data_IF_860550844666
#
_entry.id   IF_860550844666
#
_cell.length_a   1.000
_cell.length_b   1.000
_cell.length_c   1.000
_cell.angle_alpha   90.00
_cell.angle_beta   90.00
_cell.angle_gamma   90.00
#
_symmetry.space_group_name_H-M   'P 1'
#
loop_
_entity.id
_entity.type
_entity.pdbx_description
1 polymer ?
#
# COMPACT_ATOMS: atom_id res chain seq x y z
N UNK A 1 -1.33 37.02 -18.75
CA UNK A 1 -2.46 38.67 -18.78
C UNK A 1 -3.58 37.99 -17.39
N UNK A 2 -2.72 38.63 -16.28
CA UNK A 2 -4.02 38.52 -15.44
C UNK A 2 -5.31 38.96 -15.94
N UNK A 3 -6.64 38.00 -15.74
CA UNK A 3 -8.12 38.49 -15.94
C UNK A 3 -8.52 38.72 -14.49
N UNK A 4 -8.35 39.30 -13.65
CA UNK A 4 -8.96 39.55 -12.17
C UNK A 4 -10.35 39.93 -12.75
N UNK A 5 -11.48 38.12 -12.92
CA UNK A 5 -12.66 38.34 -13.07
C UNK A 5 -12.78 37.95 -11.52
N UNK A 6 -13.14 38.79 -10.82
CA UNK A 6 -14.10 38.25 -9.33
C UNK A 6 -15.35 37.97 -10.14
N UNK A 7 -15.98 36.88 -10.06
CA UNK A 7 -17.00 36.42 -10.17
C UNK A 7 -17.53 37.03 -8.63
N UNK A 8 -18.38 37.53 -8.35
CA UNK A 8 -19.43 38.12 -7.64
C UNK A 8 -20.47 37.23 -7.70
N UNK A 9 -20.72 35.78 -7.48
CA UNK A 9 -21.62 34.94 -7.35
C UNK A 9 -22.42 36.20 -6.11
N UNK A 10 -23.60 36.44 -6.75
CA UNK A 10 -25.07 37.29 -6.14
C UNK A 10 -25.44 36.02 -4.95
N UNK A 11 -24.49 35.94 -3.82
CA UNK A 11 -24.99 35.75 -2.46
C UNK A 11 -26.49 36.21 -2.09
N UNK A 12 -27.81 35.51 -2.75
CA UNK A 12 -28.49 36.37 -2.35
C UNK A 12 -29.39 35.65 -1.35
N UNK A 13 -28.70 36.38 0.12
CA UNK A 13 -28.97 35.81 1.54
C UNK A 13 -30.62 35.91 1.50
N UNK A 14 -31.77 35.16 1.71
CA UNK A 14 -32.70 35.35 1.72
C UNK A 14 -32.59 34.64 3.12
N UNK A 15 -32.67 35.26 4.55
CA UNK A 15 -32.30 35.10 6.04
C UNK A 15 -34.11 34.67 6.43
N UNK A 16 -33.97 33.12 6.75
CA UNK A 16 -35.30 32.87 7.14
C UNK A 16 -34.40 32.41 8.89
N UNK A 17 -35.01 32.92 9.69
CA UNK A 17 -34.70 32.58 10.99
C UNK A 17 -35.51 31.46 11.09
N UNK A 18 -35.15 30.04 11.65
CA UNK A 18 -36.16 28.90 12.43
C UNK A 18 -36.03 29.15 14.15
N UNK A 19 -36.73 28.90 14.56
CA UNK A 19 -36.62 29.09 16.24
C UNK A 19 -37.71 27.28 16.11
N UNK A 20 -36.65 26.79 16.81
CA UNK A 20 -37.12 24.97 17.39
C UNK A 20 -37.52 25.02 19.02
N UNK A 21 -38.94 24.90 19.28
CA UNK A 21 -39.34 24.69 20.29
C UNK A 21 -39.52 23.19 20.30
N UNK A 22 -39.46 22.57 21.56
CA UNK A 22 -40.26 21.73 21.49
C UNK A 22 -41.54 20.99 21.79
N UNK A 23 -42.40 20.65 20.53
CA UNK A 23 -44.03 20.15 20.26
C UNK A 23 -43.71 18.69 21.09
N UNK A 24 -43.28 18.06 21.77
CA UNK A 24 -43.73 17.28 22.87
C UNK A 24 -44.67 17.65 23.66
N UNK A 25 -45.97 17.32 23.16
CA UNK A 25 -47.44 17.36 23.85
C UNK A 25 -47.80 18.62 24.51
N UNK A 26 -49.04 19.23 23.83
CA UNK A 26 -49.72 20.11 24.65
C UNK A 26 -48.94 21.77 26.02
N UNK A 27 -47.86 21.94 26.35
CA UNK A 27 -47.33 22.95 26.86
C UNK A 27 -46.46 23.32 25.72
N UNK A 28 -46.65 24.73 25.71
CA UNK A 28 -46.41 26.01 24.60
C UNK A 28 -44.66 26.10 25.97
N UNK A 29 -43.69 25.29 25.35
CA UNK A 29 -41.95 26.01 25.75
C UNK A 29 -41.83 27.00 25.79
N UNK A 30 -41.75 27.71 26.93
CA UNK A 30 -41.09 29.15 27.03
C UNK A 30 -39.71 29.45 27.05
N UNK A 31 -38.98 28.02 26.71
CA UNK A 31 -37.42 28.22 26.67
C UNK A 31 -36.93 28.04 25.41
N UNK A 32 -35.84 28.85 24.52
CA UNK A 32 -35.45 28.92 23.26
C UNK A 32 -34.47 27.41 23.70
N UNK A 33 -34.42 26.59 22.83
CA UNK A 33 -33.10 25.64 22.70
C UNK A 33 -32.37 25.64 21.59
N UNK A 34 -32.87 25.92 20.54
CA UNK A 34 -31.65 25.75 18.94
C UNK A 34 -32.65 27.31 18.14
N UNK A 35 -31.64 27.95 17.66
CA UNK A 35 -32.01 29.11 16.94
C UNK A 35 -31.01 28.68 15.46
N UNK A 36 -31.77 28.52 14.28
CA UNK A 36 -30.90 27.99 13.21
C UNK A 36 -31.35 29.48 12.07
N UNK A 37 -30.32 30.15 11.49
CA UNK A 37 -30.37 30.62 10.09
C UNK A 37 -30.05 30.54 9.38
N UNK A 38 -30.76 30.06 8.06
CA UNK A 38 -30.99 29.11 6.82
C UNK A 38 -30.45 30.38 5.44
N UNK A 39 -29.40 30.17 5.29
CA UNK A 39 -29.04 30.83 4.08
C UNK A 39 -28.78 29.93 2.54
N UNK A 40 -29.60 30.26 1.66
CA UNK A 40 -29.55 29.66 -0.27
C UNK A 40 -28.60 30.05 -0.38
N UNK A 41 -27.95 29.22 -1.30
CA UNK A 41 -26.51 29.41 -1.56
C UNK A 41 -26.49 29.36 -3.59
N UNK A 42 -26.93 29.60 -4.36
CA UNK A 42 -26.91 29.84 -5.88
C UNK A 42 -25.99 29.01 -6.23
N UNK A 43 -24.96 28.04 -5.33
CA UNK A 43 -24.22 26.71 -6.07
C UNK A 43 -24.63 25.54 -6.85
N UNK A 44 -24.60 25.98 -7.94
CA UNK A 44 -24.88 24.50 -8.80
C UNK A 44 -24.09 23.49 -9.40
N UNK A 45 -24.29 22.45 -8.96
CA UNK A 45 -22.91 20.99 -8.40
C UNK A 45 -22.50 21.23 -10.01
N UNK A 46 -23.42 21.18 -11.21
CA UNK A 46 -23.07 20.95 -12.52
C UNK A 46 -22.00 22.55 -13.00
N UNK A 47 -22.42 23.34 -12.30
CA UNK A 47 -21.42 24.72 -13.24
C UNK A 47 -19.94 25.07 -12.08
N UNK A 48 -19.89 24.27 -11.18
CA UNK A 48 -18.29 24.50 -10.28
C UNK A 48 -17.37 22.70 -10.44
N UNK A 49 -16.20 23.24 -11.16
CA UNK A 49 -14.85 22.27 -11.42
C UNK A 49 -14.82 22.01 -9.82
N UNK A 50 -13.92 20.79 -9.37
CA UNK A 50 -14.24 20.58 -8.24
C UNK A 50 -12.88 21.31 -7.61
N UNK A 51 -11.68 21.82 -7.71
CA UNK A 51 -10.67 22.69 -7.31
C UNK A 51 -11.21 24.38 -6.87
N UNK A 52 -12.42 24.53 -7.66
CA UNK A 52 -13.13 25.42 -7.34
C UNK A 52 -14.37 25.27 -6.38
N UNK A 53 -14.42 24.69 -6.54
CA UNK A 53 -15.76 24.03 -5.65
C UNK A 53 -14.88 24.34 -4.05
N UNK A 54 -13.90 23.22 -4.07
CA UNK A 54 -13.38 22.93 -2.62
C UNK A 54 -12.82 24.64 -1.98
N UNK A 55 -12.22 25.51 -2.88
CA UNK A 55 -11.87 27.07 -2.58
C UNK A 55 -13.24 27.64 -2.13
N UNK A 56 -14.26 27.46 -2.65
CA UNK A 56 -15.68 28.46 -2.35
C UNK A 56 -15.94 27.55 -0.81
N UNK A 57 -15.65 26.23 -0.65
CA UNK A 57 -16.05 25.88 0.54
C UNK A 57 -15.24 26.19 1.87
N UNK A 58 -13.65 26.34 1.63
CA UNK A 58 -12.99 26.75 2.54
C UNK A 58 -13.12 27.97 2.61
N UNK A 59 -13.23 29.03 1.79
CA UNK A 59 -13.94 30.24 1.98
C UNK A 59 -15.12 30.58 2.85
N UNK A 60 -16.24 29.62 2.35
CA UNK A 60 -17.21 29.80 3.62
C UNK A 60 -17.46 29.28 4.84
N UNK A 61 -16.24 28.32 4.93
CA UNK A 61 -16.14 27.69 6.37
C UNK A 61 -15.37 28.55 7.19
N UNK A 62 -14.32 29.00 6.86
CA UNK A 62 -13.50 30.44 7.06
C UNK A 62 -14.48 31.41 7.32
N UNK A 63 -15.45 31.86 6.62
CA UNK A 63 -16.49 32.82 7.18
C UNK A 63 -17.37 32.67 8.19
N UNK A 64 -18.03 31.59 8.22
CA UNK A 64 -18.95 31.31 9.11
C UNK A 64 -17.95 30.60 10.39
N UNK A 65 -16.42 30.64 10.53
CA UNK A 65 -15.42 30.53 11.84
C UNK A 65 -15.93 31.58 12.33
N UNK A 66 -15.13 32.64 11.82
CA UNK A 66 -14.84 34.03 11.92
C UNK A 66 -16.42 34.84 12.37
N UNK A 67 -17.77 34.37 11.76
CA UNK A 67 -18.92 35.22 12.33
C UNK A 67 -19.31 34.67 13.79
N UNK A 68 -19.03 33.19 13.93
CA UNK A 68 -18.93 32.63 15.46
C UNK A 68 -18.46 33.14 16.12
N UNK A 69 -17.14 33.29 16.16
CA UNK A 69 -16.17 33.72 17.00
C UNK A 69 -16.47 35.29 17.40
N UNK A 70 -17.07 36.06 16.63
CA UNK A 70 -17.51 37.53 16.43
C UNK A 70 -18.73 37.48 17.57
N UNK A 71 -19.22 36.30 17.43
CA UNK A 71 -20.45 36.56 18.76
C UNK A 71 -20.68 36.59 20.66
N UNK A 72 -21.21 37.01 21.24
CA UNK A 72 -21.24 36.51 22.47
C UNK A 72 -20.55 34.98 22.69
N UNK A 73 -19.56 35.47 24.48
CA UNK A 73 -19.64 34.01 24.60
C UNK A 73 -20.51 33.01 24.51
N UNK A 74 -22.13 33.22 24.80
CA UNK A 74 -23.25 32.48 24.91
C UNK A 74 -23.46 31.77 24.17
N UNK A 75 -23.30 32.58 22.49
CA UNK A 75 -23.50 31.88 20.95
C UNK A 75 -22.40 31.56 20.56
N UNK A 76 -21.06 31.36 21.03
CA UNK A 76 -19.86 30.62 20.42
C UNK A 76 -19.58 29.16 20.03
N UNK A 77 -20.86 28.50 20.79
CA UNK A 77 -21.19 27.09 20.60
C UNK A 77 -21.78 26.92 18.75
N UNK A 78 -21.91 27.99 18.34
CA UNK A 78 -22.53 27.87 16.97
C UNK A 78 -22.07 27.00 16.00
N UNK A 79 -22.88 25.79 14.95
CA UNK A 79 -22.63 25.23 14.24
C UNK A 79 -23.42 25.26 13.00
N UNK A 80 -22.44 25.35 11.83
CA UNK A 80 -22.87 25.40 10.61
C UNK A 80 -23.14 23.80 10.61
N UNK A 81 -24.56 23.45 9.57
CA UNK A 81 -25.15 22.38 9.11
C UNK A 81 -25.36 22.94 7.16
N UNK A 82 -25.48 22.12 6.44
CA UNK A 82 -25.92 22.09 5.07
C UNK A 82 -26.93 21.10 5.15
N UNK A 83 -28.02 21.43 5.24
CA UNK A 83 -29.32 20.61 5.00
C UNK A 83 -29.06 19.63 3.52
N UNK A 84 -29.16 18.95 4.13
CA UNK A 84 -29.20 17.87 2.24
C UNK A 84 -31.21 17.87 2.01
N UNK A 85 -31.44 18.84 1.50
CA UNK A 85 -32.70 18.93 1.13
C UNK A 85 -33.50 17.83 -0.27
N UNK A 86 -32.85 17.32 -0.63
CA UNK A 86 -32.95 16.29 -2.16
C UNK A 86 -31.69 15.71 -2.03
N UNK A 87 -31.17 14.64 -1.14
CA UNK A 87 -30.90 13.62 -1.48
C UNK A 87 -28.74 13.67 -1.53
N UNK A 88 -28.37 14.79 -1.97
CA UNK A 88 -26.91 14.76 -2.61
C UNK A 88 -26.70 16.80 -2.03
N UNK A 89 -25.69 16.51 -1.10
CA UNK A 89 -24.99 17.63 -0.28
C UNK A 89 -23.87 18.07 -1.58
N UNK A 90 -23.42 19.14 -2.27
CA UNK A 90 -22.61 19.46 -2.24
C UNK A 90 -21.46 19.73 -2.07
N UNK A 91 -21.74 20.22 -0.19
CA UNK A 91 -20.42 19.90 0.16
C UNK A 91 -19.65 19.03 0.95
N UNK A 92 -20.73 17.80 1.20
CA UNK A 92 -19.94 16.86 1.62
C UNK A 92 -19.54 16.17 0.28
N UNK A 93 -19.81 16.06 -1.25
CA UNK A 93 -19.19 15.76 -2.06
C UNK A 93 -17.67 16.10 -2.28
N UNK A 94 -17.66 17.55 -2.30
CA UNK A 94 -16.44 17.91 -2.51
C UNK A 94 -15.40 17.16 -1.37
N UNK A 95 -16.00 17.53 -0.16
CA UNK A 95 -15.13 17.04 1.23
C UNK A 95 -15.06 15.35 0.69
N UNK A 96 -15.79 14.41 0.12
CA UNK A 96 -15.31 13.13 -0.03
C UNK A 96 -14.87 12.94 -0.76
N UNK A 97 -14.47 13.67 -1.92
CA UNK A 97 -13.14 13.74 -3.16
C UNK A 97 -12.20 14.32 -2.66
N UNK A 98 -11.77 14.52 -1.71
CA UNK A 98 -10.76 15.26 -0.89
C UNK A 98 -10.09 14.47 -0.23
N UNK A 99 -10.86 13.60 0.23
CA UNK A 99 -10.72 12.78 1.80
C UNK A 99 -10.68 11.19 0.96
N UNK A 100 -11.22 11.16 -0.06
CA UNK A 100 -10.42 10.05 -1.34
C UNK A 100 -9.08 9.73 -2.09
N UNK A 101 -8.86 11.21 -2.33
CA UNK A 101 -7.95 11.68 -2.63
C UNK A 101 -6.99 11.20 -1.76
N UNK A 102 -6.97 11.90 -0.54
CA UNK A 102 -5.76 12.22 0.27
C UNK A 102 -5.57 10.70 0.63
N UNK A 103 -6.56 9.88 0.88
CA UNK A 103 -6.41 8.54 1.29
C UNK A 103 -5.72 7.50 0.42
N UNK A 104 -5.96 8.06 -0.94
CA UNK A 104 -5.10 6.91 -2.28
C UNK A 104 -3.58 7.41 -1.98
N UNK A 105 -3.23 8.58 -1.96
CA UNK A 105 -1.64 9.55 -2.16
C UNK A 105 -1.35 8.85 -0.74
N UNK A 106 -1.72 9.02 0.92
CA UNK A 106 -1.58 8.39 2.26
C UNK A 106 -1.05 6.58 1.69
N UNK A 107 -2.62 6.23 0.87
CA UNK A 107 -2.19 4.54 0.91
C UNK A 107 -0.86 4.51 -0.01
N UNK A 108 -0.71 5.16 -1.18
CA UNK A 108 0.18 4.98 -1.86
C UNK A 108 1.56 5.26 -1.16
N UNK A 109 2.09 6.32 -0.68
CA UNK A 109 2.94 6.79 -0.11
C UNK A 109 3.44 5.65 1.05
N UNK A 110 2.92 5.36 1.98
CA UNK A 110 2.76 4.18 2.84
C UNK A 110 3.30 2.75 2.23
N UNK A 111 2.57 2.79 0.78
CA UNK A 111 2.81 1.49 0.22
C UNK A 111 4.30 1.29 -0.38
N UNK A 112 4.57 2.03 -0.55
CA UNK A 112 5.88 2.46 -1.65
C UNK A 112 6.82 2.31 -0.41
N UNK A 113 7.00 2.85 0.61
CA UNK A 113 7.85 2.85 2.16
C UNK A 113 7.73 1.31 2.44
N UNK A 114 6.85 1.08 2.83
CA UNK A 114 6.58 -0.13 3.46
C UNK A 114 7.21 -1.37 2.28
N UNK A 115 6.90 -1.44 1.07
CA UNK A 115 7.53 -1.85 0.06
C UNK A 115 9.21 -2.24 0.01
N UNK A 116 9.22 -0.47 0.15
CA UNK A 116 11.09 -0.81 -0.15
C UNK A 116 11.56 -1.19 1.07
N UNK A 117 11.10 -1.33 2.31
CA UNK A 117 11.81 -1.95 3.40
C UNK A 117 11.43 -2.89 3.08
N UNK A 118 10.59 -3.96 3.27
CA UNK A 118 10.17 -5.02 2.94
C UNK A 118 11.26 -5.90 2.15
N UNK A 119 11.52 -5.32 0.75
CA UNK A 119 12.35 -5.34 -0.37
C UNK A 119 13.85 -5.14 0.23
N UNK A 120 14.28 -4.41 0.94
CA UNK A 120 15.27 -4.28 1.56
C UNK A 120 15.61 -5.36 2.08
N UNK A 121 14.62 -5.92 3.25
CA UNK A 121 15.19 -7.14 4.43
C UNK A 121 15.20 -8.58 3.59
N UNK A 122 14.04 -8.67 2.72
CA UNK A 122 13.91 -9.41 1.86
C UNK A 122 15.39 -9.79 0.87
N UNK A 123 15.70 -9.26 -0.17
CA UNK A 123 17.02 -9.26 -0.68
C UNK A 123 18.06 -8.84 0.38
N UNK A 124 18.52 -8.45 1.36
CA UNK A 124 19.18 -8.10 2.25
C UNK A 124 20.41 -7.12 1.17
N UNK A 125 20.36 -6.05 0.49
CA UNK A 125 20.87 -5.54 -0.66
C UNK A 125 19.89 -4.41 -1.11
N UNK A 126 20.63 -3.10 -0.69
CA UNK A 126 19.91 -1.73 -1.28
C UNK A 126 19.50 -1.19 -2.57
N UNK A 127 20.66 -2.21 -3.70
CA UNK A 127 20.63 -1.76 -4.93
C UNK A 127 19.29 -2.41 -5.41
N UNK A 128 19.08 -3.61 -5.19
CA UNK A 128 18.18 -4.63 -5.38
C UNK A 128 16.69 -4.43 -5.22
N UNK A 129 16.72 -3.88 -3.97
CA UNK A 129 14.93 -2.93 -3.30
C UNK A 129 15.18 -1.45 -4.03
N UNK A 130 15.86 -0.62 -4.47
CA UNK A 130 15.89 0.36 -5.21
C UNK A 130 15.57 0.12 -6.11
N UNK A 131 15.70 -0.38 -7.10
CA UNK A 131 15.43 -0.97 -8.75
C UNK A 131 14.01 -1.45 -8.49
N UNK A 132 13.55 -2.48 -7.52
CA UNK A 132 12.28 -2.55 -7.51
C UNK A 132 11.35 -1.71 -6.96
N UNK A 133 11.51 -0.92 -6.12
CA UNK A 133 10.37 -0.16 -5.55
C UNK A 133 10.49 1.22 -6.95
N UNK A 134 11.52 1.35 -7.86
CA UNK A 134 11.36 2.06 -8.84
C UNK A 134 10.50 1.39 -9.62
N UNK A 135 10.46 -0.02 -10.06
CA UNK A 135 9.73 -0.45 -10.62
C UNK A 135 8.44 -0.45 -10.35
N UNK A 136 7.92 -1.09 -9.16
CA UNK A 136 6.68 -0.59 -8.62
C UNK A 136 6.48 0.66 -8.34
N UNK A 137 6.51 1.59 -8.38
CA UNK A 137 6.44 3.22 -8.55
C UNK A 137 6.04 3.58 -10.18
N UNK A 138 6.60 3.07 -11.31
CA UNK A 138 6.42 2.71 -12.54
C UNK A 138 5.20 2.73 -12.53
N UNK A 139 4.77 1.13 -12.48
CA UNK A 139 3.76 0.39 -12.65
C UNK A 139 2.36 1.74 -11.96
N UNK A 140 2.12 1.66 -10.46
CA UNK A 140 1.65 2.66 -9.90
C UNK A 140 1.18 4.01 -10.64
N UNK A 141 1.98 4.27 -11.35
CA UNK A 141 2.25 5.91 -12.20
C UNK A 141 1.19 5.24 -13.25
N UNK A 142 1.69 4.25 -13.89
CA UNK A 142 0.86 3.83 -15.29
C UNK A 142 -0.12 3.39 -14.86
N UNK A 143 -0.82 3.03 -13.97
CA UNK A 143 -2.49 2.62 -13.30
C UNK A 143 -3.07 3.65 -13.22
N UNK A 144 -2.67 4.39 -12.37
CA UNK A 144 -3.13 5.74 -11.69
C UNK A 144 -3.28 6.92 -13.00
N UNK A 145 -2.65 6.36 -13.83
CA UNK A 145 -2.86 7.50 -15.10
C UNK A 145 -3.78 7.15 -16.11
N UNK A 146 -4.25 6.06 -16.10
CA UNK A 146 -5.76 4.98 -16.61
C UNK A 146 -6.91 5.38 -16.52
N UNK A 147 -7.07 5.60 -14.97
CA UNK A 147 -7.97 5.94 -14.62
C UNK A 147 -8.86 7.17 -15.27
N UNK A 148 -8.13 8.51 -15.34
CA UNK A 148 -8.79 9.64 -16.07
C UNK A 148 -8.81 9.44 -17.49
N UNK A 149 -8.37 8.24 -18.17
CA UNK A 149 -7.93 8.13 -19.62
C UNK A 149 -9.75 7.05 -19.65
N UNK A 150 -9.78 6.49 -18.75
CA UNK A 150 -11.23 5.54 -18.74
C UNK A 150 -12.34 6.69 -18.78
N UNK A 151 -12.15 7.66 -18.19
CA UNK A 151 -13.11 8.66 -17.95
C UNK A 151 -14.01 8.21 -16.46
N UNK A 152 -13.14 7.59 -15.18
CA UNK A 152 -13.56 6.95 -14.55
C UNK A 152 -13.91 8.43 -13.34
N UNK A 153 -14.25 8.66 -12.64
CA UNK A 153 -14.26 9.23 -11.74
C UNK A 153 -13.88 8.83 -10.26
N UNK A 154 -13.17 9.73 -8.98
CA UNK A 154 -12.74 9.12 -7.75
C UNK A 154 -13.62 9.09 -7.25
N UNK A 155 -14.07 7.86 -6.73
CA UNK A 155 -14.81 7.39 -6.00
C UNK A 155 -14.18 6.43 -4.80
N UNK A 156 -15.13 5.72 -4.30
CA UNK A 156 -14.29 5.17 -2.95
C UNK A 156 -13.47 3.72 -3.45
N UNK A 157 -14.37 3.43 -4.57
CA UNK A 157 -13.80 2.21 -5.18
C UNK A 157 -12.12 2.42 -5.89
N UNK A 158 -12.22 3.63 -6.42
CA UNK A 158 -10.85 3.81 -7.32
C UNK A 158 -9.79 4.18 -6.24
N UNK A 159 -10.43 5.00 -5.03
CA UNK A 159 -9.54 5.23 -4.15
C UNK A 159 -8.57 3.58 -3.68
N UNK A 160 -9.39 3.46 -3.11
CA UNK A 160 -9.49 1.70 -2.68
C UNK A 160 -8.43 0.80 -3.41
N UNK A 161 -9.16 0.28 -4.89
CA UNK A 161 -8.14 0.32 -6.04
C UNK A 161 -6.51 0.73 -6.15
N UNK A 162 -6.32 1.98 -6.05
CA UNK A 162 -5.38 2.77 -5.97
C UNK A 162 -4.02 2.85 -5.15
N UNK A 163 -4.85 2.44 -3.39
CA UNK A 163 -4.10 1.76 -2.82
C UNK A 163 -3.51 0.66 -2.56
N UNK A 164 -4.00 -0.19 -3.23
CA UNK A 164 -4.37 -1.90 -3.29
C UNK A 164 -3.35 -2.12 -4.47
N UNK A 165 -2.98 -1.34 -6.00
CA UNK A 165 -1.97 -1.26 -6.89
C UNK A 165 -0.79 -1.61 -6.57
N UNK A 166 -0.43 -0.87 -4.77
CA UNK A 166 1.20 -0.67 -4.76
C UNK A 166 1.34 -2.19 -3.79
N UNK A 167 0.46 -2.92 -3.80
CA UNK A 167 0.45 -4.80 -2.99
C UNK A 167 0.74 -5.45 -4.25
N UNK A 168 -0.56 -5.28 -5.24
CA UNK A 168 -0.42 -6.19 -6.22
C UNK A 168 0.89 -6.14 -7.37
N UNK A 169 1.49 -4.54 -7.39
CA UNK A 169 2.59 -4.27 -7.89
C UNK A 169 3.91 -5.09 -7.30
N UNK A 170 3.70 -5.13 -6.26
CA UNK A 170 5.34 -5.42 -5.70
C UNK A 170 5.48 -7.35 -6.04
N UNK A 171 4.34 -8.10 -6.10
CA UNK A 171 4.44 -9.61 -5.80
C UNK A 171 5.23 -10.20 -6.92
N UNK A 172 5.48 -9.45 -7.98
CA UNK A 172 6.19 -10.54 -9.16
C UNK A 172 7.51 -9.83 -9.44
N UNK A 173 7.82 -8.69 -8.72
CA UNK A 173 9.35 -8.04 -8.64
C UNK A 173 10.11 -8.41 -7.12
N UNK A 174 9.11 -8.86 -6.04
CA UNK A 174 9.69 -9.50 -5.11
C UNK A 174 10.60 -11.03 -5.44
N UNK A 175 9.53 -11.52 -6.29
CA UNK A 175 10.15 -13.17 -6.48
C UNK A 175 10.92 -13.38 -7.65
N UNK A 176 11.12 -11.87 -8.31
CA UNK A 176 12.49 -12.39 -9.26
C UNK A 176 13.43 -11.69 -8.73
N UNK A 177 13.05 -10.56 -7.46
CA UNK A 177 14.29 -10.03 -6.83
C UNK A 177 15.18 -10.83 -6.04
N UNK A 178 14.00 -11.53 -5.49
CA UNK A 178 14.51 -12.54 -4.51
C UNK A 178 15.63 -13.69 -4.78
N UNK A 179 15.19 -14.32 -6.14
CA UNK A 179 15.52 -15.20 -7.31
C UNK A 179 16.96 -14.85 -7.46
N UNK A 180 16.75 -13.28 -8.22
CA UNK A 180 18.58 -13.46 -8.67
C UNK A 180 19.12 -12.76 -7.31
N UNK A 181 18.75 -12.47 -6.16
CA UNK A 181 19.27 -12.49 -5.07
C UNK A 181 19.85 -14.09 -4.54
N UNK A 182 19.42 -15.08 -4.75
CA UNK A 182 19.85 -16.13 -4.04
C UNK A 182 20.34 -17.20 -5.41
N UNK A 183 20.58 -16.72 -6.22
CA UNK A 183 21.23 -17.33 -7.65
C UNK A 183 22.95 -17.63 -7.20
N UNK A 184 23.12 -18.93 -6.93
CA UNK A 184 24.88 -19.38 -7.45
C UNK A 184 25.78 -18.48 -8.20
N UNK A 185 25.20 -18.31 -9.53
CA UNK A 185 26.03 -17.85 -10.32
C UNK A 185 26.67 -16.16 -10.14
N UNK A 186 28.10 -16.10 -10.80
CA UNK A 186 28.87 -14.85 -10.29
C UNK A 186 28.69 -13.90 -11.28
N UNK A 187 28.24 -13.58 -12.27
CA UNK A 187 27.97 -12.69 -13.39
C UNK A 187 27.12 -12.66 -13.58
N UNK A 188 26.09 -11.16 -13.51
CA UNK A 188 24.70 -10.61 -13.77
C UNK A 188 24.11 -11.50 -15.39
N UNK A 189 24.88 -11.59 -16.13
CA UNK A 189 24.03 -12.31 -17.17
C UNK A 189 23.12 -13.78 -16.79
N UNK A 190 24.45 -14.29 -16.20
CA UNK A 190 24.02 -15.83 -15.96
C UNK A 190 23.37 -15.60 -14.97
N UNK A 191 23.10 -14.71 -13.67
CA UNK A 191 22.02 -14.84 -12.46
C UNK A 191 20.46 -14.59 -12.97
N UNK A 192 20.68 -13.29 -13.82
CA UNK A 192 19.29 -13.23 -14.40
C UNK A 192 18.67 -14.17 -15.11
N UNK A 193 19.50 -15.56 -16.04
CA UNK A 193 18.74 -16.64 -17.10
C UNK A 193 18.63 -17.21 -15.70
N UNK A 194 19.23 -17.84 -14.00
CA UNK A 194 19.21 -18.58 -13.36
C UNK A 194 17.59 -18.31 -12.74
N UNK A 195 17.54 -16.56 -12.05
CA UNK A 195 16.08 -16.38 -12.12
C UNK A 195 14.99 -16.48 -13.02
N UNK A 196 15.33 -16.55 -14.19
CA UNK A 196 14.15 -16.88 -15.49
C UNK A 196 13.66 -17.91 -15.40
N UNK A 197 15.16 -18.89 -15.30
CA UNK A 197 14.80 -20.23 -15.36
C UNK A 197 13.76 -20.83 -13.91
N UNK A 198 14.34 -20.55 -12.98
CA UNK A 198 14.05 -20.60 -11.50
C UNK A 198 12.58 -20.06 -11.43
N UNK A 199 12.48 -19.04 -11.58
CA UNK A 199 10.65 -18.06 -11.14
C UNK A 199 10.09 -17.45 -12.34
N UNK A 200 10.68 -17.38 -13.45
CA UNK A 200 9.50 -17.06 -14.67
C UNK A 200 8.40 -17.73 -15.22
N UNK A 201 8.63 -18.94 -15.04
CA UNK A 201 7.36 -19.78 -15.33
C UNK A 201 6.49 -19.52 -14.15
N UNK A 202 6.99 -19.82 -12.95
CA UNK A 202 5.88 -19.00 -11.69
C UNK A 202 5.39 -18.23 -11.72
N UNK A 203 6.10 -17.01 -12.12
CA UNK A 203 5.27 -15.34 -11.86
C UNK A 203 4.68 -15.62 -13.03
N UNK A 204 4.71 -16.11 -14.29
CA UNK A 204 4.50 -15.76 -15.42
C UNK A 204 2.80 -16.96 -15.55
N UNK A 205 2.53 -18.16 -15.59
CA UNK A 205 1.34 -18.85 -14.78
C UNK A 205 0.70 -18.20 -13.50
N UNK A 206 1.48 -17.76 -12.35
CA UNK A 206 0.50 -16.93 -11.85
C UNK A 206 -0.43 -15.36 -12.08
N UNK A 207 0.62 -14.95 -13.13
CA UNK A 207 -0.04 -13.81 -13.78
C UNK A 207 -1.35 -14.07 -14.68
N UNK A 208 -1.28 -15.04 -15.07
CA UNK A 208 -2.20 -15.66 -15.92
C UNK A 208 -3.62 -16.36 -15.33
N UNK A 209 -3.42 -16.83 -14.14
CA UNK A 209 -4.25 -16.75 -13.23
C UNK A 209 -4.78 -16.26 -12.74
N UNK A 210 -4.91 -15.06 -12.17
CA UNK A 210 -4.97 -13.57 -11.86
C UNK A 210 -5.67 -12.94 -13.33
N UNK A 211 -5.17 -12.96 -14.22
CA UNK A 211 -6.24 -12.44 -15.23
C UNK A 211 -6.92 -12.95 -15.56
N UNK A 212 -6.88 -13.91 -15.82
CA UNK A 212 -8.22 -14.92 -15.78
C UNK A 212 -9.59 -14.46 -14.83
N UNK A 213 -9.28 -14.58 -13.96
CA UNK A 213 -9.96 -14.22 -12.90
C UNK A 213 -10.60 -12.86 -13.04
N UNK A 214 -9.30 -12.36 -13.53
CA UNK A 214 -10.21 -10.61 -13.50
C UNK A 214 -11.04 -10.28 -14.90
N UNK A 215 -10.60 -11.09 -15.98
CA UNK A 215 -11.02 -11.16 -16.91
C UNK A 215 -12.54 -11.80 -17.19
N UNK A 216 -13.13 -12.77 -15.94
CA UNK A 216 -14.02 -13.73 -15.62
C UNK A 216 -15.16 -12.56 -14.69
N UNK A 217 -14.34 -11.46 -14.00
CA UNK A 217 -14.94 -10.49 -13.11
C UNK A 217 -15.73 -8.82 -14.21
N UNK A 218 -14.92 -8.99 -15.26
CA UNK A 218 -15.11 -8.27 -16.26
C UNK A 218 -16.55 -8.72 -16.83
N UNK A 219 -17.17 -9.62 -16.57
CA UNK A 219 -18.26 -9.93 -17.25
C UNK A 219 -19.83 -10.57 -16.17
N UNK A 220 -19.39 -9.25 -15.37
CA UNK A 220 -20.50 -9.44 -14.42
C UNK A 220 -21.48 -8.26 -14.69
N UNK A 221 -22.44 -8.63 -14.06
CA UNK A 221 -23.79 -7.48 -13.97
C UNK A 221 -23.22 -6.62 -12.84
N UNK A 222 -22.92 -6.58 -12.08
CA UNK A 222 -22.61 -5.54 -11.05
C UNK A 222 -21.46 -4.74 -11.50
N UNK A 223 -21.58 -3.55 -11.58
CA UNK A 223 -20.55 -2.62 -11.95
C UNK A 223 -19.72 -2.19 -10.77
N UNK A 224 -19.86 -2.37 -9.65
CA UNK A 224 -17.95 -2.66 -8.76
C UNK A 224 -17.47 -4.16 -9.27
N UNK A 225 -17.66 -4.93 -9.89
CA UNK A 225 -17.02 -6.05 -10.03
C UNK A 225 -16.38 -5.80 -11.32
N UNK A 226 -17.27 -4.88 -12.23
CA UNK A 226 -16.46 -4.67 -13.41
C UNK A 226 -15.59 -3.93 -13.60
N UNK A 227 -15.50 -2.57 -13.05
CA UNK A 227 -14.38 -1.66 -12.44
C UNK A 227 -13.39 -2.29 -11.69
N UNK A 228 -13.58 -2.85 -10.83
CA UNK A 228 -12.39 -3.76 -10.12
C UNK A 228 -11.58 -4.79 -10.91
N UNK A 229 -12.49 -5.40 -11.46
CA UNK A 229 -11.63 -6.44 -12.93
C UNK A 229 -10.98 -5.62 -13.80
N UNK A 230 -11.47 -4.57 -14.71
CA UNK A 230 -10.16 -3.98 -15.58
C UNK A 230 -9.50 -3.77 -14.59
N UNK A 231 -9.34 -3.39 -13.40
CA UNK A 231 -8.35 -1.92 -12.71
C UNK A 231 -7.20 -3.56 -12.62
N UNK A 232 -7.52 -4.73 -12.06
CA UNK A 232 -6.98 -5.74 -11.52
C UNK A 232 -6.36 -6.47 -12.68
N UNK A 233 -6.78 -6.41 -13.82
CA UNK A 233 -6.31 -6.60 -15.42
C UNK A 233 -5.13 -5.75 -15.77
N UNK A 234 -5.27 -4.48 -15.46
CA UNK A 234 -4.49 -3.84 -16.02
C UNK A 234 -3.15 -3.66 -15.06
N UNK A 235 -3.72 -3.64 -13.53
CA UNK A 235 -2.61 -3.62 -12.95
C UNK A 235 -1.52 -5.22 -13.05
N UNK A 236 -2.01 -6.07 -13.24
CA UNK A 236 -1.69 -7.27 -12.91
C UNK A 236 -1.00 -7.07 -14.84
N UNK A 237 -1.27 -6.80 -15.84
CA UNK A 237 -0.96 -6.70 -17.22
C UNK A 237 0.71 -5.59 -17.19
N UNK A 238 0.39 -4.24 -17.05
CA UNK A 238 1.68 -3.39 -16.44
C UNK A 238 2.86 -4.19 -15.08
N UNK A 239 2.36 -4.95 -14.23
CA UNK A 239 3.29 -5.48 -13.55
C UNK A 239 4.07 -6.54 -14.12
N UNK A 240 3.42 -7.39 -14.77
CA UNK A 240 4.18 -8.28 -15.41
C UNK A 240 4.80 -7.59 -16.72
N UNK A 241 4.81 -6.58 -17.18
CA UNK A 241 4.79 -6.28 -18.57
C UNK A 241 6.33 -5.77 -17.82
N UNK A 242 6.18 -4.43 -16.77
CA UNK A 242 7.41 -4.12 -16.00
C UNK A 242 8.17 -4.81 -15.26
N UNK A 243 8.17 -6.50 -14.54
CA UNK A 243 9.19 -6.73 -14.47
C UNK A 243 9.68 -7.77 -15.16
N UNK A 244 8.80 -8.20 -16.22
CA UNK A 244 9.65 -8.73 -17.03
C UNK A 244 10.69 -8.24 -18.00
N UNK A 245 9.61 -7.01 -18.66
CA UNK A 245 10.55 -6.22 -19.88
C UNK A 245 11.42 -5.03 -19.28
N UNK A 246 11.57 -4.72 -18.16
CA UNK A 246 12.05 -3.64 -17.82
C UNK A 246 12.70 -3.95 -16.53
N UNK A 247 12.56 -4.75 -15.34
CA UNK A 247 12.97 -5.11 -14.29
C UNK A 247 14.21 -6.25 -14.62
N UNK A 248 14.11 -7.45 -15.41
CA UNK A 248 14.97 -8.32 -16.08
C UNK A 248 15.90 -7.91 -16.50
N UNK A 249 15.84 -6.68 -17.77
CA UNK A 249 16.81 -6.59 -18.72
C UNK A 249 17.96 -5.55 -17.49
N UNK A 250 17.06 -4.72 -16.79
CA UNK A 250 18.02 -3.90 -15.62
C UNK A 250 18.96 -4.34 -15.06
N UNK A 251 18.17 -5.54 -14.29
CA UNK A 251 19.13 -6.61 -13.78
C UNK A 251 20.58 -7.01 -14.12
N UNK A 252 20.43 -7.06 -15.87
CA UNK A 252 21.61 -7.75 -16.67
C UNK A 252 22.20 -6.19 -16.54
N UNK A 253 21.74 -5.59 -16.73
CA UNK A 253 22.94 -4.21 -17.36
C UNK A 253 23.78 -4.21 -15.57
N UNK A 254 23.11 -3.62 -14.64
CA UNK A 254 23.15 -2.71 -13.59
C UNK A 254 23.01 -3.31 -11.99
N UNK A 255 22.65 -4.70 -12.37
CA UNK A 255 22.12 -5.61 -10.99
C UNK A 255 23.97 -5.94 -10.63
N UNK A 256 23.54 -5.83 -8.97
CA UNK A 256 24.69 -6.15 -8.16
C UNK A 256 25.55 -7.94 -8.34
N UNK A 257 26.59 -7.38 -7.92
CA UNK A 257 27.92 -8.68 -8.02
C UNK A 257 28.24 -8.46 -7.27
N UNK A 258 28.22 -9.89 -6.48
CA UNK A 258 29.40 -10.15 -5.28
C UNK A 258 28.63 -9.24 -3.91
N UNK A 259 29.27 -8.79 -3.37
CA UNK A 259 29.14 -8.18 -2.52
C UNK A 259 28.89 -6.41 -2.05
N UNK A 260 28.73 -6.05 -3.14
CA UNK A 260 27.99 -5.01 -4.19
C UNK A 260 26.64 -4.64 -3.52
N UNK A 261 26.59 -3.71 -2.75
CA UNK A 261 25.24 -3.19 -1.98
C UNK A 261 24.37 -3.96 -0.82
N UNK A 262 25.20 -4.32 -0.25
CA UNK A 262 24.82 -5.49 0.93
C UNK A 262 24.68 -4.62 2.07
N UNK A 263 23.19 -5.35 2.78
CA UNK A 263 23.49 -4.32 4.10
C UNK A 263 23.51 -5.49 5.11
N UNK A 264 23.78 -6.68 4.62
CA UNK A 264 23.74 -7.60 5.81
C UNK A 264 25.38 -6.96 6.79
N UNK A 265 26.27 -6.57 6.06
CA UNK A 265 27.40 -6.13 7.33
C UNK A 265 26.56 -4.87 8.69
N UNK A 266 25.77 -3.94 7.47
CA UNK A 266 24.94 -3.36 8.66
C UNK A 266 23.95 -3.73 9.75
N UNK A 267 23.33 -4.82 9.12
CA UNK A 267 22.01 -4.82 9.71
C UNK A 267 22.62 -5.94 10.88
N UNK A 268 23.84 -6.64 10.94
CA UNK A 268 24.51 -7.60 11.84
C UNK A 268 25.40 -6.83 12.35
N UNK A 269 25.78 -5.46 12.05
CA UNK A 269 26.19 -4.73 13.68
C UNK A 269 25.07 -3.99 14.41
N UNK A 270 23.92 -3.79 14.15
CA UNK A 270 23.31 -3.47 14.70
C UNK A 270 22.43 -4.07 15.27
N UNK A 271 22.44 -5.76 14.94
CA UNK A 271 21.95 -7.08 15.78
C UNK A 271 23.11 -7.08 17.18
N UNK A 272 24.14 -6.57 16.62
CA UNK A 272 25.28 -7.40 17.38
C UNK A 272 25.32 -6.02 18.81
N UNK A 273 24.37 -4.72 18.50
CA UNK A 273 24.66 -3.65 19.45
C UNK A 273 23.45 -3.53 20.14
N UNK A 274 22.42 -4.62 19.62
CA UNK A 274 21.03 -4.67 20.66
C UNK A 274 21.05 -6.08 21.02
N UNK A 275 21.39 -7.36 20.69
CA UNK A 275 21.04 -8.75 21.44
C UNK A 275 22.52 -9.10 21.79
N UNK A 276 23.62 -8.13 21.66
CA UNK A 276 25.12 -8.44 22.00
C UNK A 276 25.75 -9.77 21.29
N UNK A 277 26.95 -10.67 21.44
CA UNK A 277 27.23 -11.48 20.81
C UNK A 277 26.95 -12.83 21.53
N UNK A 278 26.57 -13.87 20.66
CA UNK A 278 26.41 -15.35 20.96
C UNK A 278 28.47 -15.72 21.25
N UNK A 279 27.90 -17.09 21.93
CA UNK A 279 29.31 -17.57 22.27
C UNK A 279 30.22 -18.30 21.11
N UNK A 280 29.28 -18.60 19.98
CA UNK A 280 29.75 -19.26 18.77
C UNK A 280 30.07 -18.61 17.26
N UNK A 281 30.09 -17.03 17.83
CA UNK A 281 30.47 -16.09 17.23
C UNK A 281 31.86 -15.75 16.47
N UNK A 282 32.43 -16.86 15.46
CA UNK A 282 33.73 -16.68 14.92
C UNK A 282 34.06 -15.20 14.71
N UNK A 283 35.44 -14.89 14.71
CA UNK A 283 35.83 -14.02 15.09
C UNK A 283 36.76 -13.47 13.74
N UNK A 284 36.30 -13.17 12.32
CA UNK A 284 36.77 -12.82 11.35
C UNK A 284 38.36 -11.99 11.43
N UNK A 285 39.36 -12.55 10.95
CA UNK A 285 40.66 -12.46 11.30
C UNK A 285 41.11 -11.16 10.31
N UNK A 286 40.81 -11.21 9.01
CA UNK A 286 40.78 -10.28 8.36
C UNK A 286 40.24 -8.53 8.81
N UNK A 287 39.01 -9.05 9.80
CA UNK A 287 38.40 -7.78 9.74
C UNK A 287 38.56 -7.21 11.48
N UNK A 288 40.17 -7.83 12.20
CA UNK A 288 40.44 -7.19 13.42
C UNK A 288 38.77 -7.48 14.21
N UNK A 289 37.87 -8.19 14.21
CA UNK A 289 36.51 -8.13 14.64
C UNK A 289 35.55 -6.79 14.53
N UNK A 290 36.00 -6.04 13.80
CA UNK A 290 34.88 -5.17 13.27
C UNK A 290 33.84 -5.28 12.32
N UNK A 291 33.90 -6.47 12.15
CA UNK A 291 32.50 -6.96 11.66
C UNK A 291 32.34 -6.79 9.72
N UNK A 292 33.59 -6.65 9.29
CA UNK A 292 33.71 -5.94 7.98
C UNK A 292 33.97 -7.30 7.01
N UNK A 293 33.25 -8.44 6.63
CA UNK A 293 33.56 -9.41 5.68
C UNK A 293 34.50 -10.93 6.15
N UNK A 294 34.20 -12.12 6.02
CA UNK A 294 33.85 -12.92 5.68
C UNK A 294 33.75 -14.41 6.24
N UNK A 295 33.32 -15.68 5.91
CA UNK A 295 34.01 -16.85 4.70
C UNK A 295 32.98 -16.90 3.40
N UNK A 296 34.06 -16.81 2.50
CA UNK A 296 33.43 -17.36 1.34
C UNK A 296 34.10 -18.90 1.80
N UNK A 297 32.96 -20.13 1.83
CA UNK A 297 33.27 -21.34 1.19
C UNK A 297 33.55 -21.64 0.11
N UNK A 298 35.13 -21.72 -0.01
CA UNK A 298 35.62 -22.51 -1.27
C UNK A 298 35.18 -22.14 -2.36
N UNK A 299 35.00 -21.94 -3.89
CA UNK A 299 35.01 -22.62 -4.98
C UNK A 299 35.92 -23.78 -4.89
N UNK A 300 35.49 -25.33 -5.53
CA UNK A 300 36.47 -26.06 -5.59
C UNK A 300 37.43 -26.05 -6.87
N UNK A 301 38.11 -24.96 -7.20
CA UNK A 301 38.93 -25.11 -7.89
C UNK A 301 40.51 -24.68 -7.61
N UNK A 302 40.87 -24.47 -6.65
CA UNK A 302 41.72 -24.59 -6.22
C UNK A 302 42.90 -25.44 -4.98
N UNK A 303 42.56 -27.04 -5.42
CA UNK A 303 43.04 -27.63 -4.60
C UNK A 303 43.52 -29.14 -5.77
N UNK A 304 44.79 -29.00 -6.15
CA UNK A 304 45.69 -29.99 -6.74
C UNK A 304 45.99 -31.16 -5.93
N UNK A 305 45.94 -32.64 -6.17
CA UNK A 305 46.20 -33.14 -5.06
C UNK A 305 46.70 -33.32 -3.52
N UNK A 306 45.75 -34.07 -2.84
CA UNK A 306 46.25 -34.62 -1.41
C UNK A 306 45.18 -35.81 -1.16
N UNK A 307 45.03 -37.31 -0.75
CA UNK A 307 44.34 -38.18 -1.29
C UNK A 307 43.06 -38.39 -0.71
N UNK A 308 42.19 -38.61 -0.74
CA UNK A 308 40.79 -39.42 -0.56
C UNK A 308 41.19 -40.13 0.63
N UNK A 309 40.60 -39.66 1.91
CA UNK A 309 40.15 -40.17 3.05
C UNK A 309 39.03 -41.02 2.83
N UNK A 310 38.51 -42.33 2.69
CA UNK A 310 37.68 -42.68 2.29
C UNK A 310 36.69 -42.84 3.97
N UNK A 311 35.44 -42.03 3.86
CA UNK A 311 34.38 -42.07 4.73
C UNK A 311 33.16 -42.93 4.07
N UNK A 312 33.49 -44.11 5.56
CA UNK A 312 32.83 -45.40 4.73
C UNK A 312 31.22 -44.97 5.64
N UNK A 313 30.58 -45.29 4.71
CA UNK A 313 28.78 -45.65 5.07
C UNK A 313 28.65 -46.53 5.58
N UNK A 314 29.04 -46.59 7.15
CA UNK A 314 28.42 -47.58 7.97
C UNK A 314 26.96 -47.61 8.18
N UNK A 315 26.38 -48.52 7.63
CA UNK A 315 24.55 -49.19 7.57
C UNK A 315 24.52 -49.51 9.17
N UNK A 316 23.92 -49.25 9.80
CA UNK A 316 23.40 -49.70 10.88
C UNK A 316 21.71 -49.50 11.22
N UNK A 317 20.89 -50.25 11.55
CA UNK A 317 19.48 -50.31 11.32
C UNK A 317 19.66 -50.64 12.98
N UNK A 318 18.45 -50.29 13.97
CA UNK A 318 17.97 -50.71 14.62
C UNK A 318 17.11 -49.90 15.57
N UNK A 319 16.36 -50.15 16.17
CA UNK A 319 14.94 -51.00 16.05
C UNK A 319 13.70 -49.74 16.67
N UNK A 320 12.39 -49.33 16.04
CA UNK A 320 10.99 -49.04 16.52
C UNK A 320 10.87 -49.85 17.49
N UNK A 321 9.79 -49.27 18.31
CA UNK A 321 8.95 -49.48 19.49
C UNK A 321 7.69 -49.93 18.83
N UNK A 322 6.93 -50.76 19.32
CA UNK A 322 5.26 -50.83 19.16
C UNK A 322 4.62 -51.00 20.54
N UNK A 323 3.46 -49.97 20.56
CA UNK A 323 2.46 -50.60 21.61
C UNK A 323 1.51 -49.14 21.96
N UNK A 324 0.40 -48.73 21.94
CA UNK A 324 -0.62 -49.70 22.04
C UNK A 324 -2.13 -48.83 21.67
N UNK A 325 -3.26 -49.13 21.33
CA UNK A 325 -4.28 -48.73 20.66
C UNK A 325 -5.47 -47.89 21.86
N UNK A 326 -5.75 -47.07 21.62
CA UNK A 326 -7.23 -46.52 22.10
C UNK A 326 -7.87 -46.55 23.87
N UNK A 327 -9.06 -45.66 23.96
CA UNK A 327 -9.59 -44.55 23.02
C UNK A 327 -9.83 -43.47 24.01
N UNK A 328 -9.92 -42.55 23.80
CA UNK A 328 -11.44 -41.27 23.38
C UNK A 328 -11.83 -40.64 24.92
N UNK A 329 -11.56 -39.50 24.81
CA UNK A 329 -12.15 -38.54 26.28
C UNK A 329 -11.90 -37.01 25.79
N UNK A 330 -13.15 -36.64 25.01
CA UNK A 330 -13.96 -35.52 24.78
C UNK A 330 -13.43 -34.43 26.19
N UNK A 331 -13.23 -33.40 26.23
CA UNK A 331 -13.41 -31.97 27.02
C UNK A 331 -13.29 -30.92 26.30
N UNK A 332 -14.67 -29.88 26.91
CA UNK A 332 -15.21 -29.10 26.33
C UNK A 332 -14.97 -27.98 26.34
N UNK A 333 -15.04 -27.02 25.14
CA UNK A 333 -15.15 -25.66 24.96
C UNK A 333 -15.90 -24.76 26.28
N UNK A 334 -15.00 -23.92 26.90
CA UNK A 334 -15.90 -22.68 27.61
C UNK A 334 -14.90 -21.66 27.25
N UNK A 335 -15.99 -20.59 26.22
CA UNK A 335 -15.89 -19.26 26.21
C UNK A 335 -16.24 -18.37 27.95
N UNK A 336 -15.56 -17.53 27.94
CA UNK A 336 -16.23 -16.50 29.02
C UNK A 336 -16.52 -14.98 28.31
N UNK A 337 -17.45 -14.60 28.12
CA UNK A 337 -17.71 -13.22 28.50
C UNK A 337 -17.15 -12.35 29.40
N UNK A 338 -16.77 -11.34 29.45
CA UNK A 338 -16.31 -10.34 30.50
C UNK A 338 -17.25 -9.32 29.57
N UNK A 339 -18.35 -8.67 30.84
CA UNK A 339 -18.81 -7.30 30.33
C UNK A 339 -18.08 -6.05 29.89
#
# INVERSE_FOLDING_TARGET
MKKNSFFFTTVTVRRKLILFADCLGKFYGTRLRYAAVEITLDLLHSSVDYEEGLEIYDNWEKFAVEEIAKLPPSLQGGVQFTPGLNERNTWHEFKRQEALADSAVQGILIGICLAYVVLAFATMNVIIALMATSIILLVTISVSAFIPILGWEISVIESINLSLVVGLAVDYVVHLSEAYHTSPQKHRVDKVRDMLEHMGVSVISGAFSTLGAASFMMAAQIQFFLQFGVFLFLTIGFSLTYSLCLFTPLLSVIGPEGNTGSVLPLFRMLWYKIIGRKKDDVKCERCKGKGFHCPLASSPTDIEETPMHEIKYDNQSSPSPAIDQSPDEEMPTTTVVKL
#
